data_IF_181149830254
#
_entry.id   IF_181149830254
#
_cell.length_a   1.000
_cell.length_b   1.000
_cell.length_c   1.000
_cell.angle_alpha   90.00
_cell.angle_beta   90.00
_cell.angle_gamma   90.00
#
_symmetry.space_group_name_H-M   'P 1'
#
loop_
_entity.id
_entity.type
_entity.pdbx_description
1 polymer ?
#
# COMPACT_ATOMS: atom_id res chain seq x y z
N UNK A 1 12.47 7.11 18.48
CA UNK A 1 12.04 8.67 18.80
C UNK A 1 11.22 8.86 20.14
N UNK A 2 12.40 10.31 20.97
CA UNK A 2 12.09 10.02 22.26
C UNK A 2 10.63 10.93 22.47
N UNK A 3 9.63 10.62 22.06
CA UNK A 3 8.50 10.74 22.01
C UNK A 3 7.97 10.36 23.80
N UNK A 4 7.26 11.93 24.51
CA UNK A 4 6.95 10.83 26.39
C UNK A 4 5.39 9.97 25.61
N UNK A 5 5.16 9.74 24.72
CA UNK A 5 3.90 8.46 24.74
C UNK A 5 4.81 7.66 23.41
N UNK A 6 6.00 7.50 23.62
CA UNK A 6 6.63 6.58 22.41
C UNK A 6 5.90 5.02 22.67
N UNK A 7 6.29 3.83 21.91
CA UNK A 7 5.81 2.57 22.07
C UNK A 7 6.66 2.15 23.34
N UNK A 8 6.70 1.14 23.95
CA UNK A 8 6.54 -0.02 25.06
C UNK A 8 6.95 -1.00 25.51
N UNK A 9 6.89 -1.10 23.45
CA UNK A 9 7.08 -2.94 23.22
C UNK A 9 8.34 -2.70 21.71
N UNK A 10 9.29 -3.58 22.24
CA UNK A 10 10.60 -3.39 21.96
C UNK A 10 10.23 -3.76 20.50
N UNK A 11 10.60 -3.13 19.50
CA UNK A 11 10.74 -3.97 18.31
C UNK A 11 9.07 -2.90 17.44
N UNK A 12 8.51 -2.64 18.08
CA UNK A 12 7.07 -2.30 17.24
C UNK A 12 6.65 -0.74 17.69
N UNK A 13 6.23 0.14 16.82
CA UNK A 13 5.67 1.25 16.62
C UNK A 13 4.53 1.56 15.53
N UNK A 14 3.97 2.23 15.93
CA UNK A 14 2.85 3.11 14.91
C UNK A 14 3.79 3.97 14.14
N UNK A 15 4.57 3.27 12.88
CA UNK A 15 4.66 4.32 12.01
C UNK A 15 4.02 4.87 10.46
N UNK A 16 2.70 4.59 10.63
CA UNK A 16 1.60 4.60 9.54
C UNK A 16 0.43 5.41 10.41
N UNK A 17 0.45 6.15 11.38
CA UNK A 17 -0.75 6.93 12.46
C UNK A 17 -1.91 5.75 12.46
N UNK A 18 -1.78 4.25 12.10
CA UNK A 18 -2.90 3.86 12.85
C UNK A 18 -3.93 3.83 13.65
N UNK A 19 -3.06 4.34 15.01
CA UNK A 19 -3.41 4.80 16.72
C UNK A 19 -4.18 5.68 16.41
N UNK A 20 -4.10 7.11 15.44
CA UNK A 20 -4.48 7.86 15.28
C UNK A 20 -6.15 7.66 14.53
N UNK A 21 -5.88 6.79 13.44
CA UNK A 21 -7.02 6.41 12.97
C UNK A 21 -8.32 5.93 14.16
N UNK A 22 -7.56 5.20 14.57
CA UNK A 22 -8.59 4.67 15.63
C UNK A 22 -9.20 5.19 16.52
N UNK A 23 -8.19 6.34 17.42
CA UNK A 23 -8.62 7.52 18.01
C UNK A 23 -9.69 8.54 17.74
N UNK A 24 -9.19 8.79 16.35
CA UNK A 24 -10.23 9.57 15.01
C UNK A 24 -12.08 8.97 14.85
N UNK A 25 -11.64 7.97 15.20
CA UNK A 25 -13.03 7.09 14.38
C UNK A 25 -13.58 6.79 16.35
N UNK A 26 -12.98 6.79 17.02
CA UNK A 26 -13.44 6.27 18.00
C UNK A 26 -13.88 7.50 18.87
N UNK A 27 -13.93 8.65 18.34
CA UNK A 27 -13.61 10.27 18.79
C UNK A 27 -15.59 10.25 18.11
N UNK A 28 -15.07 10.29 16.93
CA UNK A 28 -16.67 10.15 16.11
C UNK A 28 -17.86 9.27 16.40
N UNK A 29 -17.44 8.14 16.40
CA UNK A 29 -18.19 7.26 17.56
C UNK A 29 -18.95 7.63 18.50
N UNK A 30 -18.31 8.57 19.07
CA UNK A 30 -18.79 9.05 20.82
C UNK A 30 -19.61 10.15 20.58
N UNK A 31 -18.72 10.56 19.50
CA UNK A 31 -20.07 12.20 18.85
C UNK A 31 -21.51 12.15 18.47
N UNK A 32 -21.09 11.04 17.55
CA UNK A 32 -22.37 10.72 16.61
C UNK A 32 -23.43 9.85 17.50
N UNK A 33 -23.32 8.90 18.64
CA UNK A 33 -23.88 8.17 19.54
C UNK A 33 -24.41 8.88 20.86
N UNK A 34 -24.19 10.43 20.97
CA UNK A 34 -24.81 11.33 21.89
C UNK A 34 -25.84 11.94 20.99
N UNK A 35 -25.44 12.28 19.55
CA UNK A 35 -26.46 12.48 18.71
C UNK A 35 -27.39 11.59 17.63
N UNK A 36 -27.38 10.06 17.78
CA UNK A 36 -27.85 9.30 17.26
C UNK A 36 -29.56 9.99 16.38
N UNK A 37 -30.21 10.37 17.03
CA UNK A 37 -31.32 10.73 17.07
C UNK A 37 -31.63 11.50 15.58
N UNK A 38 -30.73 12.07 15.88
CA UNK A 38 -30.47 13.18 14.33
C UNK A 38 -29.47 12.81 13.18
N UNK A 39 -29.74 11.29 13.07
CA UNK A 39 -28.55 10.85 12.10
C UNK A 39 -30.04 10.58 11.56
N UNK A 40 -29.30 10.49 9.52
CA UNK A 40 -30.48 10.37 8.48
C UNK A 40 -30.26 8.76 7.93
N UNK A 41 -29.21 8.14 8.80
CA UNK A 41 -28.45 6.72 7.88
C UNK A 41 -28.12 5.65 9.34
N UNK A 42 -28.14 4.80 8.91
CA UNK A 42 -27.62 3.85 10.22
C UNK A 42 -25.70 4.49 9.45
N UNK A 43 -24.74 4.17 10.89
CA UNK A 43 -23.47 4.24 10.92
C UNK A 43 -22.84 2.53 11.26
N UNK A 44 -22.25 2.38 10.87
CA UNK A 44 -21.34 1.26 11.11
C UNK A 44 -19.62 1.59 10.82
N UNK A 45 -18.95 1.69 12.48
CA UNK A 45 -17.70 2.06 12.23
C UNK A 45 -17.14 0.62 12.27
N UNK A 46 -15.71 0.11 11.47
CA UNK A 46 -15.18 -0.75 11.32
C UNK A 46 -13.88 -0.29 12.02
N UNK A 47 -13.23 -1.09 13.05
CA UNK A 47 -12.12 -1.02 13.02
C UNK A 47 -11.03 -2.28 13.04
N UNK A 48 -10.26 -2.42 12.14
CA UNK A 48 -10.09 -3.50 10.93
C UNK A 48 -8.71 -3.44 11.62
N UNK A 49 -8.11 -4.71 11.80
CA UNK A 49 -6.84 -5.46 12.52
C UNK A 49 -6.18 -5.58 10.91
N UNK A 50 -4.95 -5.24 11.31
CA UNK A 50 -3.77 -6.58 9.93
C UNK A 50 -3.52 -5.84 8.86
N UNK A 51 -3.79 -4.55 8.55
CA UNK A 51 -3.93 -3.76 7.25
C UNK A 51 -2.15 -3.93 7.16
N UNK A 52 -1.31 -4.30 7.80
CA UNK A 52 -0.13 -4.11 7.05
C UNK A 52 0.60 -5.19 6.42
N UNK A 53 0.09 -6.21 6.74
CA UNK A 53 0.23 -7.50 6.47
C UNK A 53 -0.98 -8.37 5.54
N UNK A 54 -0.33 -8.99 4.85
CA UNK A 54 -1.33 -9.89 3.46
C UNK A 54 -1.68 -10.96 4.08
N UNK A 55 -2.69 -11.19 4.06
CA UNK A 55 -3.67 -11.02 2.98
C UNK A 55 -4.50 -9.41 3.94
N UNK A 56 -3.92 -9.24 4.65
CA UNK A 56 -4.89 -8.16 5.45
C UNK A 56 -5.69 -8.49 6.35
N UNK A 57 -6.72 -7.61 6.77
CA UNK A 57 -7.79 -7.79 7.70
C UNK A 57 -8.96 -7.82 7.18
N UNK A 58 -9.57 -6.75 5.98
CA UNK A 58 -10.24 -6.85 5.26
C UNK A 58 -11.05 -8.02 5.15
N UNK A 59 -10.42 -8.98 4.56
CA UNK A 59 -11.22 -10.08 4.03
C UNK A 59 -11.78 -10.80 5.08
N UNK A 60 -11.00 -10.83 6.51
CA UNK A 60 -11.74 -11.53 7.06
C UNK A 60 -12.70 -10.79 7.60
N UNK A 61 -13.10 -9.55 7.83
CA UNK A 61 -14.01 -9.19 8.17
C UNK A 61 -15.32 -8.54 7.29
N UNK A 62 -15.04 -8.83 6.01
CA UNK A 62 -15.62 -9.27 5.33
C UNK A 62 -16.48 -10.49 5.07
N UNK A 63 -15.70 -11.96 5.60
CA UNK A 63 -15.95 -13.22 5.55
C UNK A 63 -17.13 -12.70 6.96
N UNK A 64 -16.92 -12.16 7.84
CA UNK A 64 -17.44 -12.17 9.36
C UNK A 64 -19.06 -11.05 9.05
N UNK A 65 -19.44 -10.66 7.64
CA UNK A 65 -20.61 -9.75 7.36
C UNK A 65 -20.38 -8.35 7.62
N UNK A 66 -19.32 -7.78 7.72
CA UNK A 66 -19.02 -6.46 8.36
C UNK A 66 -19.38 -5.12 7.14
N UNK A 67 -19.52 -5.89 5.96
CA UNK A 67 -20.27 -4.95 5.05
C UNK A 67 -22.10 -5.38 4.83
N UNK A 68 -22.58 -6.06 5.51
CA UNK A 68 -23.89 -6.43 4.63
C UNK A 68 -24.78 -5.31 5.23
N UNK A 69 -25.74 -4.73 4.56
CA UNK A 69 -26.82 -4.22 4.41
C UNK A 69 -25.56 -2.42 4.41
N UNK A 70 -24.67 -2.38 3.99
CA UNK A 70 -23.56 -1.19 3.68
C UNK A 70 -24.16 -0.75 2.39
N UNK A 71 -24.35 0.81 2.11
CA UNK A 71 -24.99 1.25 1.11
C UNK A 71 -23.18 2.18 0.08
N UNK A 72 -22.11 2.85 1.02
CA UNK A 72 -21.10 3.05 1.11
C UNK A 72 -20.58 2.71 2.03
N UNK A 73 -18.94 2.84 1.55
CA UNK A 73 -17.60 2.69 2.46
C UNK A 73 -16.70 3.79 2.87
N UNK A 74 -16.22 4.51 3.52
CA UNK A 74 -15.53 5.16 3.98
C UNK A 74 -13.81 4.95 4.10
N UNK A 75 -12.81 4.94 3.61
CA UNK A 75 -11.40 5.15 4.17
C UNK A 75 -11.07 6.62 4.79
N UNK A 76 -10.08 6.37 5.91
CA UNK A 76 -9.18 7.71 6.11
C UNK A 76 -7.58 7.53 6.15
N UNK A 77 -6.37 8.02 5.76
CA UNK A 77 -5.27 7.67 6.56
C UNK A 77 -4.37 9.24 6.35
N UNK A 78 -3.99 9.83 7.67
CA UNK A 78 -3.05 10.43 7.51
C UNK A 78 -1.73 10.54 6.66
N UNK A 79 -1.67 11.50 5.91
CA UNK A 79 -0.74 11.77 4.90
C UNK A 79 0.25 12.93 5.27
N UNK A 80 1.28 12.28 5.06
CA UNK A 80 2.31 13.12 5.12
C UNK A 80 3.22 14.03 4.59
N UNK A 81 2.26 14.19 3.06
CA UNK A 81 2.95 15.12 1.82
C UNK A 81 1.83 16.76 1.97
N UNK A 82 0.67 15.88 2.71
CA UNK A 82 -0.46 17.54 2.70
C UNK A 82 -0.36 18.01 3.55
N UNK A 83 -0.29 19.30 3.83
CA UNK A 83 -0.31 19.95 5.21
C UNK A 83 -1.67 19.69 6.15
N UNK A 84 -1.27 19.83 7.48
CA UNK A 84 -2.30 19.33 8.28
C UNK A 84 -3.25 20.27 8.23
N UNK A 85 -4.24 19.89 8.52
CA UNK A 85 -5.89 20.49 8.53
C UNK A 85 -6.74 20.79 6.85
N UNK A 86 -5.69 20.12 6.39
CA UNK A 86 -6.61 19.67 5.04
C UNK A 86 -6.70 18.25 4.50
N UNK A 87 -8.02 18.22 3.70
CA UNK A 87 -8.21 17.01 2.71
C UNK A 87 -7.88 16.57 1.64
N UNK A 88 -7.66 15.58 1.17
CA UNK A 88 -6.52 15.06 -0.22
C UNK A 88 -7.96 13.89 -0.76
N UNK A 89 -8.82 14.24 -1.82
CA UNK A 89 -9.08 13.39 -2.31
C UNK A 89 -8.53 12.98 -4.10
N UNK A 90 -8.81 11.69 -4.27
CA UNK A 90 -8.75 11.77 -5.97
C UNK A 90 -9.38 10.81 -6.42
N UNK A 91 -9.75 10.70 -8.05
CA UNK A 91 -11.41 10.07 -8.29
C UNK A 91 -10.69 9.00 -9.20
N UNK A 92 -10.82 8.01 -8.92
CA UNK A 92 -10.55 6.89 -9.72
C UNK A 92 -9.34 6.21 -8.95
N UNK A 93 -8.33 5.32 -9.75
CA UNK A 93 -7.12 4.70 -9.15
C UNK A 93 -6.20 5.27 -8.36
N UNK A 94 -6.41 5.34 -6.82
CA UNK A 94 -6.02 6.35 -6.29
C UNK A 94 -4.54 5.18 -5.27
N UNK A 95 -4.68 4.23 -4.79
CA UNK A 95 -3.77 3.27 -4.80
C UNK A 95 -3.41 2.40 -4.94
N UNK A 96 -1.93 1.96 -5.11
CA UNK A 96 -1.76 0.61 -6.60
C UNK A 96 -2.13 -1.02 -5.84
N UNK A 97 -2.20 -1.52 -6.48
CA UNK A 97 -1.84 -3.49 -6.38
C UNK A 97 -0.32 -3.49 -6.51
N UNK A 98 -0.21 -3.70 -4.64
CA UNK A 98 0.98 -4.21 -4.18
C UNK A 98 1.51 -5.41 -4.64
N UNK A 99 2.03 -6.77 -5.74
CA UNK A 99 2.14 -8.03 -6.31
C UNK A 99 3.73 -7.84 -5.15
N UNK A 100 4.21 -8.62 -5.13
CA UNK A 100 5.27 -9.99 -4.11
C UNK A 100 5.42 -10.75 -5.19
N UNK A 101 7.26 -10.60 -5.69
CA UNK A 101 7.44 -11.85 -6.03
C UNK A 101 8.84 -12.26 -5.36
N UNK A 102 10.03 -13.35 -5.28
CA UNK A 102 10.40 -13.97 -5.20
C UNK A 102 11.31 -15.12 -6.26
N UNK A 103 12.56 -14.78 -6.42
CA UNK A 103 13.21 -15.74 -7.94
C UNK A 103 14.16 -16.58 -6.93
N UNK A 104 14.07 -17.73 -7.07
CA UNK A 104 15.23 -18.48 -6.66
C UNK A 104 16.04 -19.01 -7.87
N UNK A 105 17.33 -18.52 -7.96
CA UNK A 105 18.04 -19.32 -8.95
C UNK A 105 18.76 -20.40 -8.93
N UNK A 106 19.01 -21.42 -9.23
CA UNK A 106 20.00 -22.77 -8.95
C UNK A 106 20.63 -23.09 -9.79
N UNK A 107 22.49 -23.19 -10.02
CA UNK A 107 23.08 -23.59 -10.66
C UNK A 107 23.66 -24.68 -10.09
N UNK A 108 25.30 -24.82 -10.55
CA UNK A 108 26.53 -25.59 -9.96
C UNK A 108 27.31 -24.45 -9.00
N UNK A 109 27.76 -24.78 -8.53
CA UNK A 109 28.36 -23.94 -7.82
C UNK A 109 29.99 -24.88 -7.57
N UNK A 110 30.85 -24.19 -7.38
CA UNK A 110 32.75 -24.54 -7.50
C UNK A 110 33.56 -23.71 -7.38
N UNK A 111 34.99 -24.18 -7.75
CA UNK A 111 36.06 -23.02 -7.26
C UNK A 111 35.74 -21.87 -8.76
N UNK A 112 36.27 -20.82 -7.92
CA UNK A 112 36.02 -19.73 -9.20
C UNK A 112 37.60 -19.83 -10.26
N UNK A 113 38.17 -20.77 -9.85
CA UNK A 113 39.58 -20.77 -10.98
C UNK A 113 39.20 -21.70 -11.51
N UNK A 114 37.80 -22.08 -11.88
CA UNK A 114 37.31 -23.28 -12.65
C UNK A 114 36.07 -23.29 -13.17
N UNK A 115 35.74 -22.18 -13.44
CA UNK A 115 34.48 -21.58 -14.06
C UNK A 115 33.54 -22.59 -15.04
N UNK A 116 34.08 -22.91 -15.40
CA UNK A 116 33.89 -23.90 -16.96
C UNK A 116 32.82 -25.09 -16.46
N UNK A 117 33.24 -25.41 -15.13
CA UNK A 117 32.70 -26.44 -14.54
C UNK A 117 31.10 -26.29 -13.56
N UNK A 118 31.28 -24.58 -13.88
CA UNK A 118 30.17 -24.48 -12.98
C UNK A 118 28.84 -23.90 -14.07
N UNK A 119 27.78 -23.35 -12.92
CA UNK A 119 26.76 -22.29 -13.22
C UNK A 119 26.16 -21.36 -12.70
N UNK A 120 27.00 -20.50 -12.98
CA UNK A 120 27.03 -19.21 -12.07
C UNK A 120 25.95 -18.18 -12.16
N UNK A 121 25.55 -18.56 -10.70
CA UNK A 121 23.85 -17.75 -10.83
C UNK A 121 24.25 -16.31 -10.17
N UNK A 122 25.14 -15.73 -9.62
CA UNK A 122 25.83 -14.79 -9.30
C UNK A 122 25.36 -13.71 -10.72
N UNK A 123 26.04 -14.37 -11.93
CA UNK A 123 25.81 -13.71 -12.89
C UNK A 123 24.49 -13.98 -13.79
N UNK A 124 23.98 -14.74 -13.82
CA UNK A 124 22.54 -14.76 -14.20
C UNK A 124 21.37 -13.97 -13.35
N UNK A 125 21.71 -13.95 -12.07
CA UNK A 125 21.29 -13.16 -11.25
C UNK A 125 21.40 -11.62 -11.48
N UNK A 126 22.27 -11.19 -12.09
CA UNK A 126 23.13 -9.79 -12.10
C UNK A 126 22.24 -9.41 -13.55
N UNK A 127 21.95 -10.33 -14.27
CA UNK A 127 21.40 -10.25 -16.10
C UNK A 127 20.30 -10.03 -15.81
N UNK A 128 19.18 -10.96 -14.94
CA UNK A 128 18.27 -11.07 -14.98
C UNK A 128 17.49 -9.76 -14.03
N UNK A 129 18.25 -8.95 -13.17
CA UNK A 129 17.99 -8.00 -12.76
C UNK A 129 17.74 -6.73 -13.75
N UNK A 130 19.00 -7.15 -14.57
CA UNK A 130 18.95 -6.12 -15.54
C UNK A 130 18.01 -5.99 -16.47
N UNK A 131 17.79 -6.83 -16.72
CA UNK A 131 16.39 -7.73 -17.71
C UNK A 131 14.44 -7.20 -17.27
N UNK A 132 14.87 -7.47 -16.37
CA UNK A 132 13.74 -7.17 -15.96
C UNK A 132 12.79 -5.72 -16.23
N UNK A 133 13.74 -5.05 -15.71
CA UNK A 133 13.79 -2.82 -15.76
C UNK A 133 13.20 -3.34 -17.50
N UNK A 134 12.84 -3.89 -18.57
CA UNK A 134 12.84 -4.00 -20.05
C UNK A 134 10.87 -3.86 -19.46
N UNK A 135 10.18 -4.77 -18.43
CA UNK A 135 9.03 -5.25 -18.43
C UNK A 135 8.18 -3.71 -18.26
N UNK A 136 8.50 -2.79 -17.14
CA UNK A 136 7.73 -1.18 -17.13
C UNK A 136 8.39 -0.52 -19.20
N UNK A 137 9.38 -0.45 -18.97
CA UNK A 137 9.96 0.56 -20.23
C UNK A 137 9.73 0.02 -21.35
N UNK A 138 9.49 -1.06 -22.13
CA UNK A 138 9.16 -1.82 -23.14
C UNK A 138 8.01 -2.80 -23.69
N UNK A 139 7.18 -2.84 -22.08
CA UNK A 139 6.10 -3.57 -22.38
C UNK A 139 4.78 -2.90 -21.49
N UNK A 140 4.68 -2.23 -20.58
CA UNK A 140 4.02 -1.14 -20.35
C UNK A 140 3.45 -0.04 -21.47
N UNK A 141 2.13 0.23 -21.90
CA UNK A 141 2.09 1.83 -22.14
C UNK A 141 2.83 2.52 -21.70
N UNK A 142 3.25 3.98 -22.18
CA UNK A 142 4.38 4.60 -21.39
C UNK A 142 3.23 5.72 -20.70
N UNK A 143 2.07 5.51 -21.50
CA UNK A 143 0.99 7.06 -20.72
C UNK A 143 0.42 5.87 -19.64
N UNK A 144 0.67 4.64 -19.13
CA UNK A 144 0.52 3.99 -17.71
C UNK A 144 1.04 3.81 -16.85
N UNK A 145 0.98 3.78 -15.44
CA UNK A 145 1.92 3.69 -14.43
C UNK A 145 2.26 2.44 -14.14
N UNK A 146 3.29 1.78 -14.00
CA UNK A 146 3.72 0.68 -13.22
C UNK A 146 5.02 0.41 -12.92
N UNK A 147 5.82 -0.05 -11.58
CA UNK A 147 6.29 -0.11 -11.07
C UNK A 147 7.25 -2.03 -11.20
N UNK A 148 8.88 -2.26 -11.47
CA UNK A 148 8.93 -3.33 -10.93
C UNK A 148 10.22 -3.35 -10.13
N UNK A 149 10.67 -3.39 -8.61
CA UNK A 149 11.46 -2.95 -8.38
C UNK A 149 12.14 -4.55 -7.53
N UNK A 150 13.54 -4.38 -7.76
CA UNK A 150 13.84 -5.75 -7.55
C UNK A 150 14.58 -5.22 -6.01
N UNK A 151 14.38 -5.75 -4.77
CA UNK A 151 14.93 -4.58 -3.50
C UNK A 151 15.65 -5.76 -2.75
N UNK A 152 15.77 -7.08 -3.27
CA UNK A 152 16.35 -7.79 -2.66
C UNK A 152 17.74 -8.63 -3.34
N UNK A 153 18.38 -9.11 -3.05
CA UNK A 153 19.38 -9.98 -3.90
C UNK A 153 20.12 -10.73 -3.22
N UNK A 154 20.82 -11.80 -2.71
CA UNK A 154 21.61 -12.60 -1.58
C UNK A 154 21.60 -13.61 -2.45
N UNK A 155 23.19 -13.86 -2.31
CA UNK A 155 23.99 -15.13 -2.64
C UNK A 155 25.57 -14.74 -2.58
N UNK A 156 26.19 -16.41 -2.16
CA UNK A 156 27.35 -16.49 -2.25
C UNK A 156 27.56 -16.41 -0.38
N UNK A 157 29.27 -16.55 -0.05
CA UNK A 157 29.97 -17.54 1.22
C UNK A 157 31.48 -16.78 1.31
N UNK A 158 32.04 -16.66 0.55
CA UNK A 158 33.62 -16.73 0.55
C UNK A 158 34.01 -16.68 -1.34
N UNK A 159 34.88 -15.79 -1.09
CA UNK A 159 35.48 -14.99 -2.26
C UNK A 159 36.15 -15.88 -3.25
N UNK A 160 36.39 -17.03 -3.62
CA UNK A 160 36.68 -17.79 -4.22
C UNK A 160 36.06 -19.35 -4.83
N UNK A 161 34.64 -19.01 -4.52
CA UNK A 161 33.04 -19.78 -4.57
C UNK A 161 32.36 -19.32 -5.36
N UNK A 162 32.24 -20.16 -6.57
CA UNK A 162 30.68 -20.00 -7.33
C UNK A 162 29.86 -20.37 -6.41
N UNK A 163 28.79 -19.71 -5.87
CA UNK A 163 27.51 -20.24 -5.33
C UNK A 163 26.64 -21.14 -5.97
N UNK A 164 25.69 -22.17 -5.53
CA UNK A 164 25.06 -22.93 -6.12
C UNK A 164 23.59 -22.25 -5.91
N UNK A 165 23.06 -21.36 -5.44
CA UNK A 165 21.83 -20.87 -5.23
C UNK A 165 22.01 -18.92 -5.14
N UNK A 166 20.64 -18.35 -5.58
CA UNK A 166 20.83 -16.50 -5.68
C UNK A 166 19.24 -16.73 -5.64
N UNK A 167 18.78 -15.51 -4.57
CA UNK A 167 17.65 -15.25 -4.45
C UNK A 167 17.65 -13.94 -4.58
N UNK A 168 16.30 -13.40 -5.64
CA UNK A 168 16.08 -11.92 -5.88
C UNK A 168 14.68 -11.88 -5.70
N UNK A 169 14.29 -10.69 -4.67
CA UNK A 169 12.92 -10.50 -4.38
C UNK A 169 12.64 -8.91 -4.76
N UNK A 170 11.12 -9.19 -4.61
CA UNK A 170 10.58 -7.42 -5.18
C UNK A 170 9.32 -7.23 -5.05
N UNK A 171 9.01 -5.87 -5.89
CA UNK A 171 7.51 -6.13 -5.61
C UNK A 171 6.98 -5.39 -7.07
N UNK A 172 6.24 -5.43 -7.70
CA UNK A 172 4.97 -4.52 -9.00
C UNK A 172 4.28 -4.02 -8.22
N UNK A 173 3.92 -2.88 -8.56
CA UNK A 173 3.32 -1.93 -8.41
C UNK A 173 2.03 -1.21 -9.72
N UNK A 174 1.04 -1.55 -9.77
CA UNK A 174 0.46 -0.97 -10.94
C UNK A 174 -1.08 -0.26 -10.51
N UNK A 175 -1.90 0.93 -10.93
CA UNK A 175 -3.04 1.30 -10.58
C UNK A 175 -4.31 0.50 -11.15
N UNK A 176 -3.80 -0.38 -12.37
CA UNK A 176 -4.50 -1.46 -12.73
C UNK A 176 -4.01 -3.09 -13.02
N UNK A 177 -5.22 -3.77 -13.03
CA UNK A 177 -4.85 -5.61 -12.68
C UNK A 177 -4.52 -6.22 -14.00
N UNK A 178 -5.20 -5.83 -15.15
CA UNK A 178 -4.71 -6.01 -16.63
C UNK A 178 -2.96 -5.45 -16.71
N UNK A 179 -2.57 -4.73 -16.30
CA UNK A 179 -1.05 -4.26 -16.26
C UNK A 179 -0.45 -4.58 -15.43
N UNK A 180 -1.19 -5.15 -14.03
CA UNK A 180 -0.32 -5.76 -13.10
C UNK A 180 0.06 -7.03 -13.50
N UNK A 181 -0.91 -7.59 -14.22
CA UNK A 181 -1.04 -9.37 -15.19
C UNK A 181 -0.06 -9.84 -16.11
N UNK A 182 0.11 -8.19 -16.62
CA UNK A 182 1.08 -8.12 -17.80
C UNK A 182 2.22 -8.00 -17.43
N UNK A 183 2.82 -7.35 -15.90
CA UNK A 183 3.89 -6.90 -16.30
C UNK A 183 4.16 -8.80 -15.39
N UNK A 184 3.37 -9.33 -14.72
CA UNK A 184 3.82 -10.34 -13.77
C UNK A 184 4.06 -11.64 -15.02
N UNK A 185 3.42 -11.93 -16.10
CA UNK A 185 3.78 -12.47 -17.24
C UNK A 185 4.91 -12.47 -18.25
N UNK A 186 5.46 -10.84 -18.18
CA UNK A 186 6.70 -10.86 -18.55
C UNK A 186 7.74 -11.08 -18.05
N UNK A 187 7.66 -10.62 -16.38
CA UNK A 187 8.62 -11.13 -15.32
C UNK A 187 8.93 -12.43 -14.80
N UNK A 188 7.50 -13.53 -15.30
CA UNK A 188 8.09 -14.87 -15.66
C UNK A 188 9.20 -15.17 -16.70
N UNK A 189 8.41 -14.42 -17.60
CA UNK A 189 8.86 -15.45 -19.04
C UNK A 189 10.16 -14.63 -18.80
N UNK A 190 10.94 -13.45 -18.56
CA UNK A 190 11.80 -13.03 -18.31
C UNK A 190 12.99 -14.02 -17.36
N UNK A 191 12.44 -14.30 -16.12
CA UNK A 191 12.79 -14.99 -15.38
C UNK A 191 13.61 -16.39 -15.72
N UNK A 192 12.56 -17.34 -16.47
CA UNK A 192 12.88 -18.20 -17.00
C UNK A 192 13.74 -18.16 -18.06
N UNK A 193 13.63 -17.25 -19.34
CA UNK A 193 14.81 -17.14 -20.37
C UNK A 193 15.66 -16.63 -19.90
N UNK A 194 16.11 -15.73 -18.95
CA UNK A 194 17.48 -15.64 -18.39
C UNK A 194 18.34 -16.44 -17.94
N UNK A 195 17.23 -17.77 -17.00
CA UNK A 195 17.75 -18.44 -16.09
C UNK A 195 18.56 -19.87 -17.46
N UNK A 196 17.32 -20.07 -18.29
CA UNK A 196 18.00 -21.32 -19.33
C UNK A 196 19.05 -20.30 -19.98
N UNK A 197 19.10 -19.07 -20.36
CA UNK A 197 20.63 -18.86 -20.99
C UNK A 197 21.64 -18.79 -20.58
N UNK A 198 21.87 -18.48 -19.21
CA UNK A 198 22.35 -19.24 -18.14
C UNK A 198 23.19 -20.79 -17.45
N UNK A 199 22.11 -21.30 -18.48
CA UNK A 199 22.52 -23.11 -18.25
C UNK A 199 21.88 -23.16 -16.81
N UNK A 200 21.24 -21.91 -16.06
CA UNK A 200 20.42 -22.18 -14.47
C UNK A 200 19.05 -22.27 -14.11
N UNK A 201 18.44 -23.05 -13.13
CA UNK A 201 17.28 -22.92 -13.12
C UNK A 201 16.29 -22.04 -12.32
N UNK A 202 15.17 -21.60 -12.82
CA UNK A 202 14.46 -20.61 -11.53
C UNK A 202 12.95 -20.91 -11.22
N UNK A 203 13.23 -21.08 -10.03
CA UNK A 203 11.70 -20.80 -9.14
C UNK A 203 11.07 -19.32 -8.90
N UNK A 204 9.73 -19.74 -9.31
CA UNK A 204 9.23 -18.17 -9.02
C UNK A 204 7.89 -18.15 -7.98
N UNK A 205 8.06 -17.71 -6.82
CA UNK A 205 6.59 -17.22 -5.95
C UNK A 205 6.57 -16.14 -6.18
N UNK A 206 5.37 -15.99 -6.56
CA UNK A 206 4.47 -14.65 -6.73
C UNK A 206 3.19 -14.70 -6.05
N UNK A 207 3.10 -13.55 -5.46
CA UNK A 207 2.13 -13.19 -4.42
C UNK A 207 1.33 -11.91 -4.76
N UNK A 208 0.33 -12.46 -5.09
CA UNK A 208 -0.98 -10.89 -5.46
C UNK A 208 -1.28 -10.06 -4.07
N UNK A 209 -0.59 -9.07 -3.99
CA UNK A 209 -1.03 -8.26 -2.88
C UNK A 209 -2.47 -8.07 -3.20
N UNK A 210 -3.00 -6.75 -2.69
CA UNK A 210 -4.40 -5.98 -2.23
C UNK A 210 -5.06 -5.66 -4.00
N UNK A 211 -5.90 -5.16 -4.20
CA UNK A 211 -6.61 -4.80 -5.50
C UNK A 211 -6.01 -3.41 -5.09
N UNK A 212 -6.51 -2.46 -6.05
CA UNK A 212 -6.16 -1.12 -6.75
C UNK A 212 -7.15 -0.29 -6.12
N UNK A 213 -7.36 0.62 -4.62
CA UNK A 213 -8.26 1.26 -4.14
C UNK A 213 -8.61 2.70 -5.05
N UNK A 214 -9.94 1.93 -5.87
CA UNK A 214 -10.39 2.43 -7.08
C UNK A 214 -11.86 3.65 -5.96
N UNK A 215 -11.69 5.22 -6.13
CA UNK A 215 -12.50 6.13 -5.38
C UNK A 215 -13.24 5.82 -6.43
N UNK A 216 -14.85 6.22 -6.08
CA UNK A 216 -15.95 6.49 -6.92
C UNK A 216 -15.85 7.24 -6.72
N UNK A 217 -16.71 8.51 -8.08
CA UNK A 217 -16.79 9.72 -8.22
C UNK A 217 -17.96 10.28 -7.72
N UNK A 218 -18.70 9.40 -7.44
CA UNK A 218 -19.94 9.96 -6.74
C UNK A 218 -19.47 9.81 -5.21
N UNK A 219 -18.81 8.91 -4.68
CA UNK A 219 -18.35 9.01 -3.42
C UNK A 219 -17.42 10.13 -2.71
N UNK A 220 -16.81 10.19 -3.53
CA UNK A 220 -15.66 11.84 -3.82
C UNK A 220 -16.69 12.79 -3.65
N UNK A 221 -17.51 13.05 -4.37
CA UNK A 221 -18.57 14.00 -4.30
C UNK A 221 -19.37 14.39 -3.16
N UNK A 222 -19.50 12.90 -2.63
CA UNK A 222 -20.37 12.88 -1.05
C UNK A 222 -19.75 13.70 -0.65
N UNK A 223 -18.05 12.93 -0.24
CA UNK A 223 -17.28 13.88 0.92
C UNK A 223 -16.79 14.84 0.57
N UNK A 224 -16.93 15.60 -0.36
CA UNK A 224 -16.52 16.98 -0.65
C UNK A 224 -17.61 18.15 -0.34
N UNK A 225 -18.83 18.02 -0.67
CA UNK A 225 -19.63 18.37 -0.45
C UNK A 225 -20.42 18.58 1.56
N UNK A 226 -20.04 17.34 2.00
CA UNK A 226 -20.35 16.84 3.50
C UNK A 226 -19.11 17.76 4.66
N UNK A 227 -17.41 17.62 3.93
CA UNK A 227 -16.68 18.14 4.33
C UNK A 227 -16.32 19.76 4.41
N UNK A 228 -15.84 19.78 3.13
CA UNK A 228 -15.55 21.59 2.64
C UNK A 228 -15.84 22.14 3.81
N UNK A 229 -17.20 22.31 4.25
CA UNK A 229 -17.91 23.07 5.40
C UNK A 229 -17.07 23.30 6.44
N UNK A 230 -16.27 22.03 6.53
CA UNK A 230 -15.55 21.61 8.54
C UNK A 230 -13.97 21.95 7.96
N UNK A 231 -13.62 21.14 7.48
CA UNK A 231 -12.18 21.00 6.46
C UNK A 231 -11.83 21.10 5.20
N UNK A 232 -11.03 22.16 4.63
CA UNK A 232 -10.60 22.61 3.45
C UNK A 232 -10.30 20.90 2.17
N UNK A 233 -11.06 20.67 1.42
CA UNK A 233 -10.54 19.54 0.65
C UNK A 233 -10.05 19.96 -0.50
N UNK A 234 -9.57 19.25 -1.40
CA UNK A 234 -8.72 19.33 -2.51
C UNK A 234 -8.50 18.12 -3.37
N UNK A 235 -8.95 18.40 -4.69
CA UNK A 235 -9.15 17.34 -5.69
C UNK A 235 -7.91 17.05 -6.13
N UNK A 236 -6.49 17.73 -6.06
CA UNK A 236 -5.19 18.10 -6.51
C UNK A 236 -4.37 17.29 -5.57
N UNK A 237 -4.95 15.65 -5.44
CA UNK A 237 -3.56 14.74 -5.02
C UNK A 237 -3.29 13.91 -5.66
N UNK A 238 -1.64 13.66 -6.15
CA UNK A 238 -0.94 12.75 -6.38
C UNK A 238 -1.41 11.74 -5.81
N UNK A 239 -2.30 10.27 -6.49
CA UNK A 239 -2.30 8.83 -6.45
C UNK A 239 -1.27 8.48 -5.89
N UNK A 240 -0.52 7.29 -5.35
CA UNK A 240 0.22 6.88 -4.48
C UNK A 240 0.43 5.55 -5.13
N UNK A 241 1.75 4.98 -5.13
CA UNK A 241 2.14 3.40 -5.69
C UNK A 241 1.89 2.67 -4.72
N UNK A 242 1.49 3.17 -3.39
CA UNK A 242 1.49 2.82 -1.88
C UNK A 242 0.22 1.50 -2.42
N UNK A 243 0.37 -0.15 -1.43
CA UNK A 243 -1.31 -0.27 -1.50
C UNK A 243 -2.18 -0.52 0.08
N UNK A 244 -3.18 -0.54 -0.30
CA UNK A 244 -3.92 -0.85 1.03
C UNK A 244 -5.40 -1.53 0.86
N UNK A 245 -5.62 -2.53 2.00
CA UNK A 245 -6.43 -3.44 1.56
C UNK A 245 -8.01 -2.66 2.18
N UNK A 246 -8.31 -1.90 2.35
CA UNK A 246 -9.40 -1.40 2.08
C UNK A 246 -10.13 -1.29 0.72
N UNK A 247 -9.36 -1.35 -0.39
CA UNK A 247 -9.43 -1.97 -1.27
C UNK A 247 -10.66 -3.27 -2.37
N UNK A 248 -10.59 -4.19 -0.98
CA UNK A 248 -11.23 -5.03 -0.61
C UNK A 248 -12.76 -4.58 0.06
N UNK A 249 -13.11 -4.00 0.60
CA UNK A 249 -14.35 -2.77 1.11
C UNK A 249 -14.85 -2.45 -0.42
N UNK A 250 -13.70 -2.21 -0.94
CA UNK A 250 -14.60 -1.13 -2.27
C UNK A 250 -14.91 -2.47 -3.52
N UNK A 251 -14.29 -3.45 -3.27
CA UNK A 251 -14.77 -4.64 -4.32
C UNK A 251 -16.50 -4.96 -4.13
N UNK A 252 -16.66 -4.67 -3.12
CA UNK A 252 -18.24 -4.89 -2.64
C UNK A 252 -18.84 -3.75 -2.89
N UNK A 253 -18.55 -2.50 -1.86
CA UNK A 253 -19.57 -1.39 -2.06
C UNK A 253 -18.91 -0.44 -2.62
N UNK A 254 -19.73 0.73 -3.04
CA UNK A 254 -18.75 1.64 -3.43
C UNK A 254 -18.18 2.77 -2.18
N UNK A 255 -17.11 3.29 -2.62
CA UNK A 255 -16.59 4.19 -1.04
C UNK A 255 -15.34 4.91 -2.14
N UNK A 256 -15.28 6.08 -0.87
CA UNK A 256 -13.43 7.15 -1.21
C UNK A 256 -13.04 6.61 0.06
N UNK A 257 -11.52 6.64 0.03
CA UNK A 257 -10.25 6.42 0.56
C UNK A 257 -9.38 7.76 0.67
N UNK A 258 -9.55 8.64 2.09
CA UNK A 258 -9.60 10.08 2.22
C UNK A 258 -8.00 10.00 2.46
N UNK A 259 -7.20 10.97 2.29
CA UNK A 259 -6.11 11.58 2.80
C UNK A 259 -5.97 12.52 3.31
N UNK A 260 -5.44 13.02 5.34
CA UNK A 260 -5.69 13.70 6.01
C UNK A 260 -4.51 13.99 5.85
N UNK A 261 -4.27 15.40 5.54
CA UNK A 261 -3.32 15.88 5.82
C UNK A 261 -2.69 15.93 6.90
N UNK A 262 -1.13 15.86 7.27
CA UNK A 262 -0.05 15.70 8.46
C UNK A 262 0.87 16.37 8.34
N UNK A 263 1.10 17.01 7.61
CA UNK A 263 2.27 17.76 7.20
C UNK A 263 2.38 19.01 8.03
N UNK A 264 3.40 19.48 8.94
CA UNK A 264 3.67 20.11 9.72
C UNK A 264 5.30 20.47 9.99
N UNK A 265 5.69 21.30 9.18
CA UNK A 265 7.39 21.68 9.29
C UNK A 265 7.69 22.58 9.94
N UNK A 266 7.09 23.49 10.91
CA UNK A 266 7.39 24.33 11.75
C UNK A 266 7.44 23.31 13.33
N UNK A 267 6.59 21.94 13.14
CA UNK A 267 6.59 21.23 14.23
C UNK A 267 7.73 19.69 13.72
N UNK A 268 8.38 20.08 12.56
CA UNK A 268 9.28 19.06 12.27
C UNK A 268 8.57 17.94 11.98
N UNK A 269 7.17 17.92 11.72
CA UNK A 269 6.82 16.33 11.31
C UNK A 269 6.51 16.46 9.84
N UNK A 270 7.32 16.33 9.35
CA UNK A 270 7.74 16.00 7.78
C UNK A 270 8.01 14.20 7.15
N UNK A 271 8.41 13.43 8.10
CA UNK A 271 8.68 12.07 7.81
C UNK A 271 7.53 11.42 7.04
N UNK A 272 7.41 11.22 6.40
CA UNK A 272 6.27 9.72 5.39
C UNK A 272 6.53 8.21 6.14
N UNK A 273 4.92 7.78 5.96
CA UNK A 273 5.10 6.66 6.44
C UNK A 273 6.05 5.59 6.76
N UNK A 274 6.39 4.90 7.73
CA UNK A 274 6.97 3.45 8.68
C UNK A 274 8.56 4.35 8.49
N UNK A 275 8.74 5.14 8.52
CA UNK A 275 10.00 5.78 8.68
C UNK A 275 10.02 6.20 10.25
N UNK A 276 11.67 5.67 10.74
CA UNK A 276 11.08 5.97 12.99
C UNK A 276 11.32 7.37 13.43
N UNK A 277 10.51 8.34 12.47
CA UNK A 277 10.40 9.31 13.30
C UNK A 277 9.14 10.13 12.67
N UNK A 278 8.35 9.02 12.36
CA UNK A 278 7.24 9.33 12.00
C UNK A 278 6.43 9.65 12.94
N UNK A 279 5.49 10.41 13.15
CA UNK A 279 4.64 11.01 14.18
C UNK A 279 3.38 12.07 13.39
N UNK A 280 2.63 11.60 14.47
CA UNK A 280 1.17 12.28 13.57
C UNK A 280 1.10 13.82 14.31
N UNK A 281 0.41 14.63 13.30
CA UNK A 281 0.42 16.42 14.36
C UNK A 281 -0.92 15.91 15.21
N UNK A 282 -1.21 16.44 16.13
CA UNK A 282 -2.42 16.32 17.29
C UNK A 282 -3.10 17.10 16.56
N UNK A 283 -3.04 17.92 16.01
CA UNK A 283 -4.17 19.11 15.13
C UNK A 283 -4.83 18.20 14.07
N UNK A 284 -4.15 17.01 13.30
CA UNK A 284 -4.91 16.04 12.57
C UNK A 284 -5.86 15.97 13.28
N UNK A 285 -5.95 15.29 14.57
CA UNK A 285 -7.06 14.39 15.04
C UNK A 285 -7.84 14.95 15.31
N UNK A 286 -7.99 16.49 15.52
CA UNK A 286 -9.22 17.21 15.40
C UNK A 286 -10.26 17.29 14.11
N UNK A 287 -9.05 16.92 13.09
CA UNK A 287 -9.84 17.40 11.79
C UNK A 287 -10.48 15.85 11.24
N UNK A 288 -9.46 15.18 11.56
CA UNK A 288 -10.17 13.43 11.27
C UNK A 288 -11.76 13.55 11.97
N UNK A 289 -11.84 13.41 13.17
CA UNK A 289 -13.51 13.96 13.53
C UNK A 289 -14.08 14.58 13.04
N UNK A 290 -13.93 15.60 12.70
CA UNK A 290 -14.74 16.52 12.44
C UNK A 290 -14.70 16.10 10.88
N UNK A 291 -14.04 15.46 10.17
CA UNK A 291 -14.69 14.50 8.86
C UNK A 291 -15.38 13.62 8.85
N UNK A 292 -15.08 12.71 9.83
CA UNK A 292 -15.70 11.69 9.82
C UNK A 292 -17.56 12.27 10.36
N UNK A 293 -17.47 12.55 11.63
CA UNK A 293 -18.77 13.12 12.08
C UNK A 293 -19.65 14.25 10.75
N UNK A 294 -19.17 14.56 9.60
CA UNK A 294 -19.55 15.74 9.11
C UNK A 294 -20.24 14.62 7.77
N UNK A 295 -19.19 13.39 7.43
CA UNK A 295 -19.85 12.62 6.45
C UNK A 295 -20.97 12.01 7.12
N UNK A 296 -20.90 11.52 8.34
CA UNK A 296 -22.16 10.85 8.66
C UNK A 296 -23.22 11.38 8.86
N UNK A 297 -23.21 13.05 9.11
CA UNK A 297 -24.34 14.04 9.19
C UNK A 297 -24.82 13.98 7.49
N UNK A 298 -24.31 14.43 6.73
CA UNK A 298 -24.16 14.37 4.94
C UNK A 298 -24.61 13.41 4.48
N UNK A 299 -24.54 12.54 4.86
CA UNK A 299 -25.22 11.13 4.09
C UNK A 299 -26.48 11.39 3.89
N UNK A 300 -26.76 10.90 2.52
CA UNK A 300 -28.27 10.92 2.26
C UNK A 300 -28.84 9.67 2.62
N UNK A 301 -30.15 9.80 3.04
CA UNK A 301 -31.06 8.52 3.48
C UNK A 301 -31.35 7.57 2.41
#
# INVERSE_FOLDING_TARGET
NDLPHRSRNPGAAHLCGHDAHTAMLLGAARVLSESRDRLRCSVRFLFQPNEEQLPGGAPAMIADGCLQGVDRVFGMHVWPVLDTGRIGLHVGPTMARPDNFAITLRGVGGHAAAPHHNRDVVVAAAHLVAALQSVVSRNLDPLRAGVVSVTQIHTGTADNVIPESAFVGGTIRSFDAEDADLMRARLEAIAEHTARAFEVEASIDYTVGYPVVLNDADACDEVEAAVSTVVPVTRDVTPTLGGEDFAYYQEKVRGAFIFLGNRDESQGIVHFCHHPRFRVDDNAMAHGVRTWVALARGARA
#
